data_IF_143091019517
#
_entry.id   IF_143091019517
#
_cell.length_a   1.000
_cell.length_b   1.000
_cell.length_c   1.000
_cell.angle_alpha   90.00
_cell.angle_beta   90.00
_cell.angle_gamma   90.00
#
_symmetry.space_group_name_H-M   'P 1'
#
loop_
_entity.id
_entity.type
_entity.pdbx_description
1 polymer ?
#
# COMPACT_ATOMS: atom_id res chain seq x y z
N UNK A 1 -7.22 7.77 2.42
CA UNK A 1 -5.78 7.19 1.97
C UNK A 1 -5.43 6.97 3.38
N UNK A 2 -5.16 7.93 4.29
CA UNK A 2 -4.95 7.44 5.76
C UNK A 2 -5.38 6.04 6.51
N UNK A 3 -7.01 6.44 6.30
CA UNK A 3 -7.64 5.24 6.48
C UNK A 3 -7.16 3.95 6.68
N UNK A 4 -6.84 3.79 5.34
CA UNK A 4 -6.19 2.42 4.63
C UNK A 4 -4.55 1.99 5.09
N UNK A 5 -3.91 3.24 5.47
CA UNK A 5 -2.48 3.10 5.89
C UNK A 5 -2.89 2.41 7.16
N UNK A 6 -3.73 3.48 8.25
CA UNK A 6 -3.65 3.39 9.07
C UNK A 6 -4.64 1.71 9.51
N UNK A 7 -5.38 1.56 9.07
CA UNK A 7 -5.65 -0.07 9.10
C UNK A 7 -5.42 -0.76 8.20
N UNK A 8 -3.99 -0.99 7.72
CA UNK A 8 -3.65 -2.20 6.70
C UNK A 8 -3.74 -3.28 7.56
N UNK A 9 -4.11 -4.15 6.41
CA UNK A 9 -4.47 -5.64 6.25
C UNK A 9 -3.25 -6.28 6.02
N UNK A 10 -2.38 -5.42 5.16
CA UNK A 10 -1.13 -6.04 4.79
C UNK A 10 -0.14 -5.10 4.45
N UNK A 11 1.28 -5.20 5.21
CA UNK A 11 2.60 -4.49 4.53
C UNK A 11 3.73 -5.41 4.21
N UNK A 12 3.68 -4.83 2.83
CA UNK A 12 4.97 -5.91 2.06
C UNK A 12 6.18 -4.94 1.34
N UNK A 13 7.30 -5.14 1.98
CA UNK A 13 8.72 -4.36 1.40
C UNK A 13 9.25 -5.36 0.15
N UNK A 14 9.43 -4.02 -1.09
CA UNK A 14 9.76 -4.63 -1.73
C UNK A 14 10.81 -4.22 -2.78
N UNK A 15 12.02 -4.31 -3.48
CA UNK A 15 12.41 -3.73 -4.32
C UNK A 15 12.01 -3.53 -5.65
N UNK A 16 11.53 -2.18 -6.31
CA UNK A 16 11.57 -1.99 -7.49
C UNK A 16 12.13 -1.12 -8.39
N UNK A 17 13.15 -1.03 -9.55
CA UNK A 17 14.16 -0.85 -10.23
C UNK A 17 15.25 -0.01 -9.41
N UNK A 18 15.26 -0.71 -8.34
CA UNK A 18 16.49 -0.42 -7.55
C UNK A 18 16.24 0.46 -6.23
N UNK A 19 14.92 0.82 -6.40
CA UNK A 19 14.03 1.61 -5.31
C UNK A 19 13.21 1.15 -4.10
N UNK A 20 13.55 1.21 -2.83
CA UNK A 20 12.84 0.58 -1.72
C UNK A 20 11.67 1.05 -1.91
N UNK A 21 10.27 0.18 -1.67
CA UNK A 21 8.95 0.41 -1.78
C UNK A 21 8.09 -0.84 -0.93
N UNK A 22 7.23 0.19 -0.23
CA UNK A 22 5.97 -0.15 0.43
C UNK A 22 4.75 -0.90 -0.27
N UNK A 23 4.47 -1.98 -0.34
CA UNK A 23 2.69 -2.05 -0.98
C UNK A 23 1.94 -2.26 0.11
N UNK A 24 1.30 -1.59 0.57
CA UNK A 24 0.09 -1.38 1.53
C UNK A 24 -0.95 -1.73 1.21
N UNK A 25 -1.77 -2.66 2.04
CA UNK A 25 -3.23 -3.07 1.27
C UNK A 25 -4.05 -2.91 2.82
N UNK A 26 -5.03 -1.77 2.57
CA UNK A 26 -6.12 -1.67 3.71
C UNK A 26 -7.85 -1.07 3.31
N UNK A 27 -8.54 -1.35 3.83
CA UNK A 27 -9.71 -0.32 3.61
C UNK A 27 -9.91 0.97 3.89
N UNK A 28 -10.63 1.89 2.96
CA UNK A 28 -11.04 2.71 2.50
C UNK A 28 -12.16 3.31 3.75
N UNK A 29 -12.55 4.12 3.82
CA UNK A 29 -13.92 4.99 4.72
C UNK A 29 -15.10 3.96 4.12
N UNK A 30 -15.04 3.99 3.10
CA UNK A 30 -16.36 3.21 2.75
C UNK A 30 -16.22 1.86 1.99
N UNK A 31 -15.56 1.01 3.07
CA UNK A 31 -15.04 -0.13 2.74
C UNK A 31 -14.50 -0.81 1.57
N UNK A 32 -14.03 -0.13 0.39
CA UNK A 32 -13.46 -0.57 -0.73
C UNK A 32 -11.74 -0.78 0.21
N UNK A 33 -11.91 -2.39 -0.60
CA UNK A 33 -10.27 -2.32 -0.44
C UNK A 33 -8.94 -1.45 -1.46
N UNK A 34 -8.01 -0.75 -0.90
CA UNK A 34 -6.93 -0.16 -1.53
C UNK A 34 -5.41 -0.57 -1.83
N UNK A 35 -5.20 -0.70 -2.85
CA UNK A 35 -3.44 -0.66 -2.63
C UNK A 35 -2.96 0.82 -2.47
N UNK A 36 -1.75 0.86 -1.80
CA UNK A 36 -1.32 2.11 -1.78
C UNK A 36 0.13 1.48 -1.90
N UNK A 37 1.24 1.99 -2.95
CA UNK A 37 2.47 1.85 -2.84
C UNK A 37 2.97 3.73 -2.20
N UNK A 38 4.25 3.40 -1.19
CA UNK A 38 5.02 4.31 -0.43
C UNK A 38 5.92 4.00 -0.93
N UNK A 39 7.39 4.72 -0.90
CA UNK A 39 8.75 5.03 -1.03
C UNK A 39 9.07 5.53 0.58
N UNK A 40 9.92 4.90 1.18
CA UNK A 40 10.73 5.27 2.34
C UNK A 40 11.25 6.74 1.81
N UNK A 41 10.73 8.11 2.14
CA UNK A 41 11.53 8.92 2.31
C UNK A 41 12.03 9.00 3.97
N UNK A 42 13.52 9.40 3.94
CA UNK A 42 13.87 9.63 5.64
C UNK A 42 12.99 10.56 6.56
N UNK A 43 12.07 10.99 6.16
CA UNK A 43 10.72 10.96 7.60
C UNK A 43 9.91 12.49 6.37
N UNK A 44 8.72 11.89 6.26
CA UNK A 44 7.27 11.13 6.26
C UNK A 44 7.82 10.09 4.81
N UNK A 45 7.07 9.07 5.29
CA UNK A 45 6.82 8.24 4.25
C UNK A 45 6.30 8.61 3.16
N UNK A 46 6.03 8.82 1.95
CA UNK A 46 5.33 9.16 0.76
C UNK A 46 5.01 8.05 0.27
N UNK A 47 3.40 8.05 0.30
CA UNK A 47 2.62 7.25 -0.59
C UNK A 47 2.59 7.76 -2.23
N UNK A 48 3.35 7.40 -3.50
CA UNK A 48 3.12 7.74 -4.57
C UNK A 48 1.77 7.66 -5.66
N UNK A 49 1.35 6.41 -4.89
CA UNK A 49 -0.10 5.60 -5.42
C UNK A 49 -0.91 5.21 -4.57
N UNK A 50 -2.20 5.50 -4.90
CA UNK A 50 -3.83 4.88 -4.14
C UNK A 50 -4.57 4.51 -5.31
N UNK A 51 -4.72 2.74 -5.51
CA UNK A 51 -5.33 2.33 -6.11
C UNK A 51 -6.85 1.47 -5.89
N UNK A 52 -7.51 1.14 -6.12
CA UNK A 52 -8.42 0.16 -5.55
C UNK A 52 -7.56 -1.38 -6.35
N UNK A 53 -7.85 -1.62 -5.05
CA UNK A 53 -7.06 -3.27 -4.87
C UNK A 53 -7.11 -4.25 -6.42
N UNK A 54 -6.10 -4.38 -7.18
CA UNK A 54 -6.34 -4.94 -8.22
C UNK A 54 -5.85 -6.66 -7.86
N UNK A 55 -6.18 -7.50 -9.00
CA UNK A 55 -6.43 -8.67 -8.79
C UNK A 55 -4.91 -9.42 -8.53
N UNK A 56 -3.97 -8.81 -9.15
CA UNK A 56 -2.47 -9.32 -9.41
C UNK A 56 -1.96 -9.14 -7.44
N UNK A 57 -2.38 -8.12 -6.80
CA UNK A 57 -2.34 -8.12 -5.12
C UNK A 57 -3.19 -8.99 -4.31
N UNK A 58 -3.88 -9.68 -5.02
CA UNK A 58 -4.62 -10.97 -4.20
C UNK A 58 -3.39 -11.71 -3.59
N UNK A 59 -2.96 -12.61 -4.11
CA UNK A 59 -1.66 -13.34 -3.29
C UNK A 59 -1.39 -12.83 -1.96
N UNK A 60 -0.76 -11.81 -1.77
CA UNK A 60 -0.76 -11.19 -0.97
C UNK A 60 -2.11 -10.85 0.38
N UNK A 61 -3.53 -11.00 0.16
CA UNK A 61 -3.95 -11.33 0.74
C UNK A 61 -4.59 -12.82 1.37
N UNK A 62 -3.54 -13.69 1.55
CA UNK A 62 -3.57 -14.97 1.67
C UNK A 62 -2.92 -15.14 3.12
#
# INVERSE_FOLDING_TARGET
MEHAWTNALRLVEYEYEGEERLLVIGPAVDATLLELVAVPAAEPTRIIHADRLRPKFYDYLR
#
